data_IF_273598995231
#
_entry.id   IF_273598995231
#
_cell.length_a   1.000
_cell.length_b   1.000
_cell.length_c   1.000
_cell.angle_alpha   90.00
_cell.angle_beta   90.00
_cell.angle_gamma   90.00
#
_symmetry.space_group_name_H-M   'P 1'
#
loop_
_entity.id
_entity.type
_entity.pdbx_description
1 polymer ?
#
# COMPACT_ATOMS: atom_id res chain seq x y z
N UNK A 1 -7.71 -4.00 -5.86
CA UNK A 1 -9.03 -3.50 -5.28
C UNK A 1 -9.37 -1.82 -5.17
N UNK A 2 -7.97 -1.25 -4.67
CA UNK A 2 -8.12 0.34 -4.18
C UNK A 2 -8.60 0.86 -6.12
N UNK A 3 -8.00 0.36 -6.74
CA UNK A 3 -7.86 1.22 -8.07
C UNK A 3 -9.73 1.24 -8.80
N UNK A 4 -10.43 0.25 -8.39
CA UNK A 4 -11.59 0.33 -8.19
C UNK A 4 -12.79 0.90 -7.42
N UNK A 5 -12.31 1.11 -6.49
CA UNK A 5 -12.45 1.98 -5.35
C UNK A 5 -12.62 3.58 -5.95
N UNK A 6 -11.29 4.04 -6.33
CA UNK A 6 -11.15 5.23 -6.86
C UNK A 6 -11.74 5.66 -8.03
N UNK A 7 -12.06 4.72 -9.16
CA UNK A 7 -13.13 4.69 -10.05
C UNK A 7 -14.58 4.81 -9.58
N UNK A 8 -14.83 3.67 -8.45
CA UNK A 8 -16.24 3.76 -8.04
C UNK A 8 -16.49 5.60 -7.53
N UNK A 9 -15.83 6.15 -6.72
CA UNK A 9 -15.63 7.46 -6.14
C UNK A 9 -15.67 8.34 -7.22
N UNK A 10 -14.78 7.70 -8.16
CA UNK A 10 -15.27 9.34 -9.23
C UNK A 10 -16.50 9.45 -10.03
N UNK A 11 -16.96 7.99 -10.19
CA UNK A 11 -18.29 7.77 -10.71
C UNK A 11 -19.20 8.63 -9.83
N UNK A 12 -19.01 7.83 -8.61
CA UNK A 12 -20.24 8.82 -7.47
C UNK A 12 -20.60 10.02 -7.65
N UNK A 13 -18.98 10.24 -7.71
CA UNK A 13 -18.94 12.19 -7.85
C UNK A 13 -19.64 12.81 -8.81
N UNK A 14 -19.67 12.24 -9.92
CA UNK A 14 -19.65 12.99 -11.29
C UNK A 14 -20.32 12.74 -11.70
N UNK A 15 -21.57 11.60 -11.27
CA UNK A 15 -22.79 11.29 -11.99
C UNK A 15 -23.53 10.59 -11.10
N UNK A 16 -24.92 11.24 -11.38
CA UNK A 16 -26.11 10.67 -10.53
C UNK A 16 -26.36 9.21 -10.62
N UNK A 17 -26.53 8.58 -9.47
CA UNK A 17 -26.55 6.85 -9.63
C UNK A 17 -27.88 7.06 -10.00
N UNK A 18 -28.05 5.82 -11.25
CA UNK A 18 -29.48 5.69 -11.56
C UNK A 18 -30.43 4.29 -11.15
N UNK A 19 -29.18 3.60 -10.75
CA UNK A 19 -29.49 2.13 -10.26
C UNK A 19 -28.59 0.74 -10.37
N UNK A 20 -28.69 0.20 -9.57
CA UNK A 20 -27.89 -1.09 -9.79
C UNK A 20 -27.78 -1.98 -10.64
N UNK A 21 -26.32 -2.55 -10.93
CA UNK A 21 -26.60 -3.47 -12.33
C UNK A 21 -26.55 -5.12 -11.57
N UNK A 22 -27.48 -6.17 -11.53
CA UNK A 22 -27.81 -7.13 -11.55
C UNK A 22 -26.61 -8.25 -11.96
N UNK A 23 -26.12 -8.81 -10.89
CA UNK A 23 -24.62 -9.71 -11.39
C UNK A 23 -23.88 -10.13 -9.66
N UNK A 24 -22.73 -9.94 -10.21
CA UNK A 24 -22.03 -10.13 -9.10
C UNK A 24 -22.27 -9.84 -7.90
N UNK A 25 -22.52 -8.40 -7.75
CA UNK A 25 -22.79 -7.82 -6.30
C UNK A 25 -23.70 -7.42 -6.15
N UNK A 26 -25.28 -7.46 -7.09
CA UNK A 26 -26.41 -7.07 -6.26
C UNK A 26 -26.89 -8.06 -7.16
N UNK A 27 -28.16 -8.66 -6.32
CA UNK A 27 -29.04 -9.92 -6.60
C UNK A 27 -30.14 -9.48 -8.17
N UNK A 28 -31.28 -9.96 -8.00
CA UNK A 28 -32.46 -9.85 -9.40
C UNK A 28 -33.12 -8.91 -7.96
N UNK A 29 -33.16 -9.33 -6.74
CA UNK A 29 -33.77 -8.20 -5.85
C UNK A 29 -33.24 -6.72 -5.37
N UNK A 30 -32.27 -6.94 -6.14
CA UNK A 30 -31.14 -5.35 -5.42
C UNK A 30 -30.30 -5.47 -4.28
N UNK A 31 -30.25 -6.83 -3.59
CA UNK A 31 -29.90 -6.54 -2.64
C UNK A 31 -28.07 -6.86 -2.66
N UNK A 32 -27.37 -6.45 -1.69
CA UNK A 32 -26.11 -7.01 -2.04
C UNK A 32 -25.61 -8.05 -1.58
N UNK A 33 -24.55 -9.18 -2.54
CA UNK A 33 -24.62 -10.19 -2.14
C UNK A 33 -23.32 -10.28 -1.36
N UNK A 34 -23.03 -11.10 -1.03
CA UNK A 34 -21.70 -11.78 -0.76
C UNK A 34 -20.28 -11.50 -1.09
N UNK A 35 -20.18 -11.57 -2.05
CA UNK A 35 -19.31 -11.08 -2.80
C UNK A 35 -18.87 -9.41 -2.65
N UNK A 36 -19.74 -8.52 -2.64
CA UNK A 36 -19.94 -7.32 -2.78
C UNK A 36 -18.71 -6.80 -0.96
N UNK A 37 -19.52 -7.90 0.04
CA UNK A 37 -19.19 -7.16 1.49
C UNK A 37 -17.62 -7.85 1.35
N UNK A 38 -16.88 -8.64 0.63
CA UNK A 38 -15.65 -8.94 0.57
C UNK A 38 -15.28 -8.46 -0.15
N UNK A 39 -15.26 -7.58 -1.29
CA UNK A 39 -14.76 -6.81 -2.49
C UNK A 39 -14.52 -5.21 -1.03
N UNK A 40 -15.71 -5.08 -0.48
CA UNK A 40 -15.93 -3.62 0.21
C UNK A 40 -14.52 -4.06 1.55
N UNK A 41 -14.76 -5.03 2.56
CA UNK A 41 -13.64 -5.71 3.19
C UNK A 41 -12.19 -5.56 2.81
N UNK A 42 -11.79 -5.79 1.57
CA UNK A 42 -10.85 -6.11 0.59
C UNK A 42 -9.91 -4.39 0.23
N UNK A 43 -11.02 -3.63 0.12
CA UNK A 43 -10.99 -1.97 0.24
C UNK A 43 -10.57 -1.31 1.36
N UNK A 44 -11.58 -1.76 2.18
CA UNK A 44 -11.01 -1.16 3.61
C UNK A 44 -9.06 -1.55 4.26
N UNK A 45 -9.17 -3.10 3.84
CA UNK A 45 -7.37 -3.14 4.30
C UNK A 45 -6.44 -2.38 3.76
N UNK A 46 -6.96 -2.44 2.12
CA UNK A 46 -5.87 -1.43 1.44
C UNK A 46 -5.70 -0.36 1.58
N UNK A 47 -7.20 0.41 1.88
CA UNK A 47 -6.76 1.92 2.54
C UNK A 47 -5.80 2.22 3.90
N UNK A 48 -6.35 1.44 4.81
CA UNK A 48 -5.51 0.44 6.44
C UNK A 48 -4.05 0.58 5.72
N UNK A 49 -3.69 -0.52 5.22
CA UNK A 49 -2.08 -0.59 4.27
C UNK A 49 -1.38 0.71 3.59
N UNK A 50 -2.40 1.39 2.85
CA UNK A 50 -1.57 2.68 2.33
C UNK A 50 -1.75 3.68 3.06
N UNK A 51 -2.09 3.95 4.17
CA UNK A 51 -1.93 4.95 5.10
C UNK A 51 -0.53 4.20 6.03
N UNK A 52 -0.73 3.35 5.98
CA UNK A 52 0.35 2.53 6.96
C UNK A 52 1.59 2.79 6.12
N UNK A 53 1.49 2.28 5.02
CA UNK A 53 2.88 2.76 3.83
C UNK A 53 3.25 4.20 3.84
N UNK A 54 2.00 5.36 3.53
CA UNK A 54 2.70 6.26 3.75
C UNK A 54 3.38 7.02 4.70
N UNK A 55 2.78 6.38 6.11
CA UNK A 55 3.28 6.53 7.04
C UNK A 55 4.75 6.13 7.44
N UNK A 56 5.18 4.91 7.37
CA UNK A 56 6.26 4.45 6.97
C UNK A 56 7.87 4.88 6.12
N UNK A 57 6.71 5.42 5.02
CA UNK A 57 7.73 6.68 3.76
C UNK A 57 7.88 7.73 4.61
N UNK A 58 7.13 8.37 5.57
CA UNK A 58 7.71 9.66 6.19
C UNK A 58 8.72 9.00 7.61
N UNK A 59 8.49 7.85 7.92
CA UNK A 59 9.87 7.50 9.11
C UNK A 59 11.30 7.00 8.46
N UNK A 60 10.98 6.57 6.81
CA UNK A 60 12.15 5.58 6.51
C UNK A 60 12.61 6.33 5.19
N UNK A 61 13.44 7.33 4.80
CA UNK A 61 13.50 7.85 3.57
C UNK A 61 13.37 6.76 2.40
N UNK A 62 13.24 7.14 1.01
CA UNK A 62 13.66 6.08 -0.09
C UNK A 62 15.22 5.98 0.52
N UNK A 63 15.78 4.33 0.36
CA UNK A 63 17.48 4.04 -0.01
C UNK A 63 17.37 3.33 -1.32
N UNK A 64 18.41 3.63 -2.01
CA UNK A 64 18.59 3.03 -3.21
C UNK A 64 19.39 2.13 -2.83
N UNK A 65 19.53 0.93 -3.69
CA UNK A 65 20.57 -0.12 -3.08
C UNK A 65 21.13 -0.71 -4.66
N UNK A 66 22.37 -1.02 -4.96
CA UNK A 66 23.48 -1.17 -5.90
C UNK A 66 23.97 -2.22 -5.30
N UNK A 67 24.29 -3.07 -6.38
CA UNK A 67 25.59 -4.41 -6.62
C UNK A 67 26.12 -4.47 -7.62
N UNK A 68 27.56 -5.07 -7.50
CA UNK A 68 28.17 -4.97 -8.69
C UNK A 68 29.46 -6.42 -8.16
N UNK A 69 29.62 -7.37 -9.39
CA UNK A 69 30.24 -8.71 -8.81
C UNK A 69 31.65 -7.74 -8.31
N UNK A 70 32.19 -6.70 -8.56
CA UNK A 70 33.36 -6.42 -7.75
C UNK A 70 33.63 -5.34 -6.71
N UNK A 71 32.47 -4.92 -6.50
CA UNK A 71 32.35 -4.28 -5.21
C UNK A 71 31.23 -4.39 -4.07
N UNK A 72 30.65 -5.76 -4.37
CA UNK A 72 29.39 -6.11 -3.44
C UNK A 72 28.11 -5.22 -3.51
N UNK A 73 27.52 -5.23 -2.47
CA UNK A 73 26.01 -4.75 -2.27
C UNK A 73 26.37 -3.12 -1.65
N UNK A 74 25.70 -2.23 -2.11
CA UNK A 74 26.03 -0.78 -1.74
C UNK A 74 24.47 -0.53 -1.14
N UNK A 75 23.90 0.40 0.17
CA UNK A 75 22.78 0.85 0.01
C UNK A 75 23.47 2.34 0.76
N UNK A 76 22.34 3.14 0.54
CA UNK A 76 22.73 4.37 0.50
C UNK A 76 21.03 5.34 0.83
N UNK A 77 20.72 6.14 1.55
CA UNK A 77 19.22 6.89 1.53
C UNK A 77 19.75 8.65 1.56
N UNK A 78 18.92 9.32 1.05
CA UNK A 78 18.60 10.15 1.15
C UNK A 78 18.46 11.04 2.37
N UNK A 79 19.75 11.28 2.83
CA UNK A 79 19.30 12.81 4.15
C UNK A 79 18.14 13.99 3.66
N UNK A 80 16.71 13.44 4.02
CA UNK A 80 15.81 14.57 4.12
C UNK A 80 15.92 15.11 5.50
N UNK A 81 15.68 16.60 5.86
CA UNK A 81 16.37 17.34 7.24
C UNK A 81 15.33 16.62 8.27
N UNK A 82 15.44 15.95 8.84
CA UNK A 82 15.06 14.99 10.28
C UNK A 82 15.27 13.41 10.38
N UNK A 83 15.88 13.36 9.18
CA UNK A 83 16.81 11.99 9.75
C UNK A 83 18.53 12.02 10.31
N UNK A 84 18.48 12.25 11.65
CA UNK A 84 19.36 11.89 12.10
C UNK A 84 19.74 11.00 11.75
N UNK A 85 21.14 10.67 11.44
CA UNK A 85 21.86 9.24 11.21
C UNK A 85 22.25 8.52 12.70
N UNK A 86 22.37 9.74 13.90
CA UNK A 86 22.60 9.24 15.45
C UNK A 86 21.06 9.01 16.08
N UNK A 87 20.20 8.02 15.02
CA UNK A 87 18.93 7.52 16.32
C UNK A 87 19.70 5.87 15.77
N UNK A 88 20.16 5.35 17.23
CA UNK A 88 20.97 4.44 17.52
C UNK A 88 19.90 3.13 17.14
N UNK A 89 20.59 2.10 16.85
CA UNK A 89 20.26 0.95 17.18
C UNK A 89 19.39 0.34 17.49
N UNK A 90 18.03 1.02 17.96
CA UNK A 90 16.95 0.23 18.55
C UNK A 90 17.08 -0.91 18.50
N UNK A 91 17.74 -2.20 18.81
CA UNK A 91 17.41 -3.98 18.64
C UNK A 91 15.63 -3.89 18.16
N UNK A 92 15.98 -4.53 17.31
CA UNK A 92 14.50 -5.37 16.73
C UNK A 92 14.27 -5.15 15.36
N UNK A 93 13.96 -3.35 15.29
CA UNK A 93 12.90 -3.12 14.19
C UNK A 93 13.74 -3.58 12.69
N UNK A 94 15.34 -3.39 12.54
CA UNK A 94 15.91 -3.13 11.55
C UNK A 94 15.80 -4.44 10.63
N UNK A 95 15.61 -5.69 11.33
CA UNK A 95 15.02 -7.05 10.57
C UNK A 95 14.13 -7.25 9.75
N UNK A 96 13.12 -6.49 10.11
CA UNK A 96 11.87 -6.15 9.28
C UNK A 96 11.93 -5.81 8.48
N UNK A 97 12.59 -4.45 8.26
CA UNK A 97 12.76 -3.64 6.88
C UNK A 97 13.81 -4.06 5.80
N UNK A 98 15.03 -4.82 6.53
CA UNK A 98 15.84 -5.30 5.34
C UNK A 98 15.39 -6.91 4.43
N UNK A 99 14.32 -7.38 5.73
CA UNK A 99 13.86 -8.44 5.05
C UNK A 99 12.91 -8.29 4.23
N UNK A 100 12.37 -7.49 3.90
CA UNK A 100 10.78 -6.81 3.37
C UNK A 100 11.80 -6.43 1.85
N UNK A 101 12.74 -5.81 1.64
CA UNK A 101 13.73 -5.26 0.68
C UNK A 101 14.71 -6.32 -0.20
N UNK A 102 14.60 -7.31 0.72
CA UNK A 102 15.02 -8.73 -0.22
C UNK A 102 14.46 -9.65 -0.71
N UNK A 103 12.84 -9.71 0.00
CA UNK A 103 11.85 -9.93 -0.47
C UNK A 103 11.04 -9.10 -1.67
N UNK A 104 11.83 -8.47 -2.28
CA UNK A 104 11.37 -7.94 -3.71
C UNK A 104 12.06 -7.87 -4.95
N UNK A 105 13.08 -8.59 -4.66
CA UNK A 105 14.23 -8.90 -5.57
C UNK A 105 14.77 -10.48 -5.48
N UNK A 106 13.62 -11.06 -5.21
CA UNK A 106 13.26 -12.69 -5.14
C UNK A 106 12.04 -12.96 -5.35
#
# INVERSE_FOLDING_TARGET
MLTLHNWLSFYEKNYVCVGRVTGRFYGEDGLPTPALTQVEAAITRGLEANKLQLQEKQTFPPCNAEWSSARGSRLWCSQKRGFNSSLALASGSLKHACHRLILQFL
#
